data_IF_505893943099
#
_entry.id   IF_505893943099
#
_cell.length_a   1.000
_cell.length_b   1.000
_cell.length_c   1.000
_cell.angle_alpha   90.00
_cell.angle_beta   90.00
_cell.angle_gamma   90.00
#
_symmetry.space_group_name_H-M   'P 1'
#
loop_
_entity.id
_entity.type
_entity.pdbx_description
1 polymer ?
#
# COMPACT_ATOMS: atom_id res chain seq x y z
N UNK A 1 0.70 -10.00 19.76
CA UNK A 1 0.43 -9.51 18.70
C UNK A 1 2.35 -9.42 18.43
N UNK A 2 2.80 -8.65 19.47
CA UNK A 2 4.51 -8.25 19.00
C UNK A 2 5.49 -10.10 19.13
N UNK A 3 5.28 -10.56 19.49
CA UNK A 3 5.70 -12.29 19.26
C UNK A 3 5.91 -12.41 18.38
N UNK A 4 4.60 -12.93 17.68
CA UNK A 4 4.23 -13.05 15.65
C UNK A 4 4.96 -12.38 14.88
N UNK A 5 5.07 -10.71 14.75
CA UNK A 5 5.96 -10.43 14.42
C UNK A 5 7.33 -10.63 14.30
N UNK A 6 7.64 -10.91 15.71
CA UNK A 6 9.32 -11.12 15.43
C UNK A 6 10.01 -12.45 15.07
N UNK A 7 8.90 -13.31 14.61
CA UNK A 7 8.73 -15.07 14.33
C UNK A 7 9.24 -14.76 12.78
N UNK A 8 8.28 -13.97 12.31
CA UNK A 8 8.50 -13.86 10.89
C UNK A 8 9.72 -12.76 10.25
N UNK A 9 9.62 -11.97 10.99
CA UNK A 9 11.48 -11.33 11.02
C UNK A 9 12.34 -11.73 11.16
N UNK A 10 12.18 -12.47 11.71
CA UNK A 10 13.59 -14.11 12.18
C UNK A 10 13.79 -14.90 10.90
N UNK A 11 12.62 -15.28 10.48
CA UNK A 11 12.15 -16.11 9.25
C UNK A 11 12.90 -15.20 8.04
N UNK A 12 12.17 -14.15 7.89
CA UNK A 12 12.98 -13.32 6.53
C UNK A 12 14.25 -12.83 6.78
N UNK A 13 14.94 -13.13 8.13
CA UNK A 13 16.42 -12.91 7.71
C UNK A 13 17.20 -13.71 7.42
N UNK A 14 16.51 -15.07 7.60
CA UNK A 14 17.15 -16.20 7.54
C UNK A 14 17.25 -16.53 6.14
N UNK A 15 16.54 -16.88 5.26
CA UNK A 15 15.92 -16.76 4.27
C UNK A 15 17.36 -15.99 3.68
N UNK A 16 16.99 -14.86 3.70
CA UNK A 16 17.68 -13.51 2.92
C UNK A 16 19.47 -14.02 3.17
N UNK A 17 19.70 -14.57 4.09
CA UNK A 17 21.40 -14.86 4.47
C UNK A 17 21.48 -16.29 3.29
N UNK A 18 21.30 -16.63 2.91
CA UNK A 18 21.15 -18.38 1.95
C UNK A 18 20.72 -17.96 0.67
N UNK A 19 20.62 -16.82 0.23
CA UNK A 19 20.44 -15.57 -0.74
C UNK A 19 21.75 -15.24 -1.41
N UNK A 20 22.04 -15.57 -2.64
CA UNK A 20 23.73 -15.19 -3.09
C UNK A 20 23.52 -13.57 -3.32
N UNK A 21 24.65 -13.42 -3.33
CA UNK A 21 24.68 -11.97 -2.88
C UNK A 21 23.90 -11.09 -4.46
N UNK A 22 24.56 -12.01 -5.44
CA UNK A 22 24.01 -11.14 -6.93
C UNK A 22 22.32 -11.31 -7.18
N UNK A 23 21.39 -11.82 -6.41
CA UNK A 23 20.36 -11.43 -6.70
C UNK A 23 19.80 -10.44 -5.43
N UNK A 24 20.81 -10.21 -4.40
CA UNK A 24 20.38 -8.96 -3.17
C UNK A 24 19.73 -7.59 -3.97
N UNK A 25 20.03 -7.18 -5.26
CA UNK A 25 19.82 -6.03 -5.08
C UNK A 25 18.15 -6.00 -5.76
N UNK A 26 18.10 -7.74 -6.51
CA UNK A 26 16.29 -7.62 -7.18
C UNK A 26 15.56 -7.86 -5.77
N UNK A 27 15.74 -8.35 -4.76
CA UNK A 27 14.87 -8.73 -3.43
C UNK A 27 14.75 -7.56 -3.37
N UNK A 28 15.61 -6.38 -2.77
CA UNK A 28 14.83 -5.14 -2.33
C UNK A 28 14.69 -4.22 -3.32
N UNK A 29 14.63 -4.35 -4.26
CA UNK A 29 13.54 -3.98 -5.17
C UNK A 29 11.90 -4.74 -4.85
N UNK A 30 12.04 -6.12 -4.91
CA UNK A 30 10.50 -6.53 -4.43
C UNK A 30 10.42 -6.12 -3.31
N UNK A 31 11.05 -6.07 -2.19
CA UNK A 31 10.43 -5.67 -0.53
C UNK A 31 9.69 -4.37 -0.62
N UNK A 32 10.68 -3.02 -1.75
CA UNK A 32 10.59 -1.60 -1.66
C UNK A 32 8.62 -1.70 -2.54
N UNK A 33 8.71 -2.54 -3.45
CA UNK A 33 7.74 -2.45 -4.39
C UNK A 33 6.31 -3.17 -3.05
N UNK A 34 6.93 -4.51 -2.37
CA UNK A 34 5.77 -4.66 -1.61
C UNK A 34 5.43 -3.80 -0.71
N UNK A 35 6.24 -2.82 0.10
CA UNK A 35 5.92 -2.22 0.83
C UNK A 35 5.00 -0.47 -0.23
N UNK A 36 5.42 -0.23 -1.23
CA UNK A 36 4.65 0.73 -1.91
C UNK A 36 3.25 0.02 -2.30
N UNK A 37 2.89 -1.16 -1.86
CA UNK A 37 1.60 -1.66 -2.78
C UNK A 37 0.89 -1.82 -1.05
N UNK A 38 1.25 -1.79 -0.21
CA UNK A 38 0.65 -2.23 1.20
C UNK A 38 0.24 -1.11 2.21
N UNK A 39 1.45 0.09 2.08
CA UNK A 39 1.53 1.45 2.07
C UNK A 39 0.35 2.32 1.22
N UNK A 40 -0.80 2.80 1.92
CA UNK A 40 -1.82 3.06 1.46
C UNK A 40 -1.05 4.79 0.52
N UNK A 41 -1.65 5.45 -0.46
CA UNK A 41 -1.14 6.24 -1.03
C UNK A 41 -1.31 7.29 0.30
N UNK A 42 0.07 8.30 0.53
CA UNK A 42 0.39 9.16 1.39
C UNK A 42 -1.15 10.12 1.38
N UNK A 43 -1.79 10.27 2.56
CA UNK A 43 -3.02 11.26 2.49
C UNK A 43 -2.75 12.66 1.60
N UNK A 44 -1.74 12.84 1.30
CA UNK A 44 -0.74 13.74 0.71
C UNK A 44 -1.12 13.75 -0.76
N UNK A 45 -0.95 12.63 -1.33
CA UNK A 45 -1.01 12.78 -3.05
C UNK A 45 -2.44 12.02 -3.01
N UNK A 46 -3.25 11.26 -1.86
CA UNK A 46 -4.73 11.63 -2.41
C UNK A 46 -5.38 12.75 -2.35
N UNK A 47 -5.24 13.99 -0.85
CA UNK A 47 -5.02 14.91 -1.09
C UNK A 47 -5.80 15.98 -2.52
N UNK A 48 -3.84 15.99 -2.91
CA UNK A 48 -3.41 16.85 -4.37
C UNK A 48 -3.79 15.92 -5.52
N UNK A 49 -4.72 14.45 -6.02
CA UNK A 49 -5.44 14.55 -7.07
C UNK A 49 -6.65 14.91 -6.37
N UNK A 50 -7.39 14.85 -5.40
CA UNK A 50 -8.64 14.94 -5.07
C UNK A 50 -9.05 16.91 -5.26
N UNK A 51 -8.20 17.77 -5.05
CA UNK A 51 -8.53 18.98 -5.07
C UNK A 51 -8.09 19.54 -6.23
N UNK A 52 -7.27 18.07 -7.60
CA UNK A 52 -7.43 18.52 -8.75
C UNK A 52 -8.63 18.36 -9.64
N UNK A 53 -8.92 17.04 -9.50
CA UNK A 53 -10.58 16.69 -9.74
C UNK A 53 -11.73 17.86 -9.18
N UNK A 54 -11.74 18.38 -8.00
CA UNK A 54 -12.71 19.24 -7.68
C UNK A 54 -12.74 20.40 -8.15
N UNK A 55 -11.68 21.04 -8.46
CA UNK A 55 -11.43 22.10 -9.33
C UNK A 55 -11.71 21.94 -10.75
N UNK A 56 -11.55 20.86 -11.42
CA UNK A 56 -11.98 20.07 -12.75
C UNK A 56 -13.89 20.05 -12.71
N UNK A 57 -13.97 19.79 -11.68
CA UNK A 57 -15.94 19.78 -11.70
C UNK A 57 -16.04 18.38 -11.83
N UNK A 58 -15.07 17.57 -11.83
CA UNK A 58 -14.76 16.02 -11.78
C UNK A 58 -15.56 15.56 -10.50
N UNK A 59 -16.73 15.81 -9.76
CA UNK A 59 -17.33 15.57 -8.87
C UNK A 59 -18.70 14.86 -8.60
N UNK A 60 -19.01 14.01 -8.01
CA UNK A 60 -20.09 13.24 -7.76
C UNK A 60 -21.03 13.96 -6.72
N UNK A 61 -22.74 14.39 -7.08
CA UNK A 61 -23.50 14.84 -5.92
C UNK A 61 -23.34 13.72 -4.60
N UNK A 62 -23.10 14.29 -3.40
CA UNK A 62 -23.42 13.35 -2.28
C UNK A 62 -24.93 12.41 -2.13
N UNK A 63 -25.71 12.73 -2.90
CA UNK A 63 -26.97 11.94 -2.71
C UNK A 63 -26.23 10.68 -3.59
N UNK A 64 -25.51 10.45 -4.59
CA UNK A 64 -25.42 9.45 -5.32
C UNK A 64 -24.14 8.41 -4.85
N UNK A 65 -23.92 8.92 -3.69
CA UNK A 65 -23.12 7.94 -2.98
C UNK A 65 -23.33 6.83 -2.06
N UNK A 66 -24.25 6.77 -1.98
CA UNK A 66 -25.40 5.41 -1.68
C UNK A 66 -26.05 4.58 -2.83
N UNK A 67 -25.93 5.02 -4.28
CA UNK A 67 -26.70 4.46 -4.98
C UNK A 67 -25.69 2.89 -5.86
N UNK A 68 -26.64 1.99 -5.45
CA UNK A 68 -25.98 0.65 -5.78
C UNK A 68 -25.72 -0.30 -4.12
N UNK A 69 -25.94 0.73 -3.13
CA UNK A 69 -25.82 -0.06 -1.91
C UNK A 69 -26.92 -0.32 -1.40
N UNK A 70 -27.70 -1.39 -1.29
CA UNK A 70 -28.51 -1.78 -0.49
C UNK A 70 -28.25 -1.84 0.87
N UNK A 71 -28.41 -0.95 1.62
CA UNK A 71 -27.86 -0.97 3.23
C UNK A 71 -29.75 -1.02 4.01
N UNK A 72 -29.58 -2.65 3.89
CA UNK A 72 -30.55 -3.73 4.39
C UNK A 72 -29.71 -3.64 6.02
#
# INVERSE_FOLDING_TARGET
MSIEFSLYEKKLINEIKEIAQEYLPNLLEIVRLFRESVVLKPAEVSFHQGWKEAKAGDTRPVSELWDGIDAE
#
